data_IF_197256473395
#
_entry.id   IF_197256473395
#
_cell.length_a   1.000
_cell.length_b   1.000
_cell.length_c   1.000
_cell.angle_alpha   90.00
_cell.angle_beta   90.00
_cell.angle_gamma   90.00
#
_symmetry.space_group_name_H-M   'P 1'
#
loop_
_entity.id
_entity.type
_entity.pdbx_description
1 polymer ?
#
# COMPACT_ATOMS: atom_id res chain seq x y z
N UNK A 1 -21.90 6.40 12.21
CA UNK A 1 -22.76 8.02 12.77
C UNK A 1 -21.98 9.10 11.83
N UNK A 2 -22.66 9.69 10.56
CA UNK A 2 -22.20 10.81 10.31
C UNK A 2 -23.08 12.12 10.10
N UNK A 3 -22.81 13.10 10.71
CA UNK A 3 -24.07 14.36 11.60
C UNK A 3 -25.15 13.54 11.84
N UNK A 4 -24.85 12.46 13.36
CA UNK A 4 -25.74 11.99 13.91
C UNK A 4 -26.64 11.25 13.23
N UNK A 5 -26.09 10.50 12.22
CA UNK A 5 -27.39 9.92 11.61
C UNK A 5 -26.38 8.68 10.55
N UNK A 6 -27.19 7.46 11.24
CA UNK A 6 -27.25 5.57 10.78
C UNK A 6 -26.93 5.68 9.88
N UNK A 7 -25.92 5.53 9.09
CA UNK A 7 -26.07 4.68 7.57
C UNK A 7 -25.72 2.86 7.76
N UNK A 8 -26.40 1.95 6.89
CA UNK A 8 -25.96 0.86 7.20
C UNK A 8 -25.14 0.66 5.51
N UNK A 9 -23.92 -0.32 5.73
CA UNK A 9 -22.65 -0.04 5.21
C UNK A 9 -22.27 -1.28 4.85
N UNK A 10 -21.76 -1.59 3.52
CA UNK A 10 -21.04 -3.02 3.48
C UNK A 10 -19.94 -2.56 2.44
N UNK A 11 -19.44 -3.48 2.81
CA UNK A 11 -17.56 -3.43 1.93
C UNK A 11 -16.59 -4.64 1.77
N UNK A 12 -15.54 -4.62 1.61
CA UNK A 12 -14.22 -5.47 1.70
C UNK A 12 -13.47 -4.84 2.44
N UNK A 13 -12.89 -5.91 3.70
CA UNK A 13 -11.66 -5.19 4.61
C UNK A 13 -10.82 -5.77 4.59
N UNK A 14 -9.44 -5.60 4.88
CA UNK A 14 -8.00 -6.49 4.75
C UNK A 14 -7.95 -6.22 6.05
N UNK A 15 -7.36 -7.80 6.58
CA UNK A 15 -7.09 -7.64 7.78
C UNK A 15 -5.44 -8.67 8.04
N UNK A 16 -4.84 -7.94 8.37
CA UNK A 16 -2.73 -8.10 8.49
C UNK A 16 -3.02 -8.41 10.42
N UNK A 17 -2.02 -9.50 10.22
CA UNK A 17 -2.26 -9.84 11.76
C UNK A 17 -0.68 -10.38 11.96
N UNK A 18 0.17 -9.53 12.24
CA UNK A 18 1.44 -9.51 13.12
C UNK A 18 1.75 -9.63 14.46
N UNK A 19 2.69 -10.82 14.86
CA UNK A 19 3.56 -10.95 16.41
C UNK A 19 4.87 -10.93 16.53
N UNK A 20 5.63 -10.56 17.21
CA UNK A 20 6.81 -10.13 17.56
C UNK A 20 7.26 -9.09 18.59
N UNK A 21 8.79 -9.17 18.85
CA UNK A 21 9.44 -8.08 19.36
C UNK A 21 10.41 -7.40 18.37
N UNK A 22 9.81 -6.15 18.35
CA UNK A 22 10.56 -4.75 17.38
C UNK A 22 11.25 -3.63 18.24
N UNK A 23 11.89 -3.21 17.54
CA UNK A 23 12.31 -2.41 18.06
C UNK A 23 12.23 -0.77 17.39
N UNK A 24 11.20 -0.46 17.16
CA UNK A 24 10.35 0.88 16.53
C UNK A 24 11.76 2.12 16.19
N UNK A 25 12.46 1.82 17.12
CA UNK A 25 13.67 3.22 17.08
C UNK A 25 14.55 3.34 15.84
N UNK A 26 14.73 1.43 15.69
CA UNK A 26 15.02 1.03 13.86
C UNK A 26 14.32 1.30 12.83
N UNK A 27 13.02 1.47 12.57
CA UNK A 27 12.35 1.39 11.73
C UNK A 27 12.47 2.76 11.01
N UNK A 28 12.78 2.37 9.78
CA UNK A 28 12.90 3.35 8.64
C UNK A 28 11.54 3.71 8.05
N UNK A 29 12.13 3.70 6.50
CA UNK A 29 10.90 4.44 6.13
C UNK A 29 10.36 3.17 5.23
N UNK A 30 8.77 2.85 5.17
CA UNK A 30 8.20 1.97 3.98
C UNK A 30 7.16 2.39 3.40
N UNK A 31 6.54 1.78 2.72
CA UNK A 31 4.91 1.77 1.92
C UNK A 31 5.05 0.27 2.20
N UNK A 32 3.52 0.02 2.73
CA UNK A 32 2.91 -1.31 2.88
C UNK A 32 1.44 -0.97 1.66
N UNK A 33 1.12 -2.19 1.22
CA UNK A 33 -0.06 -2.00 0.63
C UNK A 33 -0.93 -3.36 0.56
N UNK A 34 -2.08 -3.17 0.73
CA UNK A 34 -3.21 -4.47 0.20
C UNK A 34 -3.81 -3.96 -0.58
N UNK A 35 -3.83 -4.78 -1.74
CA UNK A 35 -4.25 -4.62 -3.07
C UNK A 35 -5.33 -6.10 -3.18
N UNK A 36 -6.64 -5.59 -3.54
CA UNK A 36 -7.61 -6.69 -3.99
C UNK A 36 -8.35 -6.75 -5.46
N UNK A 37 -7.52 -7.52 -6.58
CA UNK A 37 -8.22 -6.85 -7.25
C UNK A 37 -9.12 -7.90 -8.22
N UNK A 38 -9.65 -7.07 -9.09
CA UNK A 38 -10.86 -7.86 -10.02
C UNK A 38 -11.38 -8.99 -10.45
N UNK A 39 -10.32 -10.11 -10.64
CA UNK A 39 -9.66 -11.50 -11.30
C UNK A 39 -9.78 -12.30 -10.03
N UNK A 40 -9.95 -11.57 -8.58
CA UNK A 40 -10.04 -12.52 -7.41
C UNK A 40 -8.59 -12.34 -6.40
N UNK A 41 -7.22 -11.97 -7.35
CA UNK A 41 -5.96 -12.31 -6.52
C UNK A 41 -5.80 -10.96 -5.47
N UNK A 42 -5.45 -11.54 -4.32
CA UNK A 42 -4.77 -10.14 -3.42
C UNK A 42 -3.46 -10.26 -3.57
N UNK A 43 -2.73 -9.05 -3.20
CA UNK A 43 -1.54 -8.75 -2.66
C UNK A 43 -1.32 -8.26 -1.87
N UNK A 44 -0.45 -8.58 -0.87
CA UNK A 44 0.49 -7.99 -0.05
C UNK A 44 1.93 -7.29 0.20
N UNK A 45 1.62 -6.61 -0.43
CA UNK A 45 3.28 -5.47 -0.83
C UNK A 45 3.96 -5.36 0.29
N UNK A 46 5.36 -4.98 0.39
CA UNK A 46 5.78 -4.35 1.61
C UNK A 46 7.43 -3.76 0.58
N UNK A 47 7.38 -2.63 0.32
CA UNK A 47 9.26 -1.76 0.27
C UNK A 47 9.39 -1.22 1.05
N UNK A 48 10.44 -1.51 2.19
CA UNK A 48 10.68 -1.37 3.30
C UNK A 48 12.44 -0.70 3.21
N UNK A 49 12.86 0.22 3.75
CA UNK A 49 14.08 0.61 3.90
C UNK A 49 14.25 0.62 5.47
N UNK A 50 15.61 -0.65 5.34
CA UNK A 50 16.08 -1.11 6.83
C UNK A 50 17.60 -0.72 6.72
N UNK A 51 18.08 -1.15 8.02
CA UNK A 51 19.75 -1.02 7.98
C UNK A 51 20.69 -1.66 7.05
N UNK A 52 19.83 -2.97 7.13
CA UNK A 52 20.76 -4.12 5.92
C UNK A 52 20.21 -3.62 4.56
N UNK A 53 19.44 -2.59 4.12
CA UNK A 53 18.89 -2.01 3.02
C UNK A 53 17.56 -2.07 2.54
N UNK A 54 17.14 -1.80 1.59
CA UNK A 54 15.83 -1.96 0.97
C UNK A 54 15.53 -3.84 0.48
N UNK A 55 14.05 -4.16 1.71
CA UNK A 55 13.42 -4.79 1.34
C UNK A 55 12.48 -5.03 0.75
N UNK A 56 12.24 -5.68 -0.45
CA UNK A 56 10.72 -5.23 -1.05
C UNK A 56 10.33 -6.82 -1.37
N UNK A 57 8.87 -6.98 -1.40
CA UNK A 57 8.26 -8.18 -1.72
C UNK A 57 7.10 -8.17 -1.79
N UNK A 58 6.20 -8.95 -2.40
CA UNK A 58 4.59 -9.52 -2.26
C UNK A 58 4.42 -10.66 -2.19
N UNK A 59 3.49 -10.85 -1.36
CA UNK A 59 2.82 -12.09 -1.21
C UNK A 59 1.55 -12.07 -1.77
N UNK A 60 1.32 -13.20 -2.78
CA UNK A 60 0.46 -13.09 -3.82
C UNK A 60 -0.63 -14.38 -3.60
N UNK A 61 -2.22 -13.82 -3.17
CA UNK A 61 -2.89 -15.01 -3.05
C UNK A 61 -3.90 -14.91 -4.34
N UNK A 62 -3.38 -16.29 -4.87
CA UNK A 62 -4.38 -15.98 -6.48
C UNK A 62 -5.43 -16.82 -6.31
N UNK A 63 -6.31 -16.59 -6.94
CA UNK A 63 -8.08 -16.29 -6.78
C UNK A 63 -8.12 -18.15 -6.08
N UNK A 64 -7.50 -18.84 -6.83
CA UNK A 64 -7.93 -20.35 -6.40
C UNK A 64 -6.87 -20.85 -5.38
N UNK A 65 -6.66 -19.76 -4.19
CA UNK A 65 -5.86 -20.31 -3.19
C UNK A 65 -4.55 -20.79 -2.60
N UNK A 66 -3.97 -20.39 -4.24
CA UNK A 66 -2.73 -20.77 -4.51
C UNK A 66 -1.79 -19.61 -4.06
N UNK A 67 -0.66 -19.74 -3.27
CA UNK A 67 0.31 -18.55 -2.66
C UNK A 67 1.36 -18.48 -3.35
N UNK A 68 2.16 -17.14 -3.47
CA UNK A 68 3.59 -17.02 -3.64
C UNK A 68 4.21 -16.19 -3.24
N UNK A 69 5.25 -15.95 -3.10
CA UNK A 69 6.20 -14.56 -2.41
C UNK A 69 7.37 -14.15 -3.74
N UNK A 70 7.09 -13.00 -4.21
CA UNK A 70 7.35 -12.34 -5.10
C UNK A 70 7.94 -11.83 -5.22
N UNK A 71 9.27 -10.80 -5.87
CA UNK A 71 10.29 -9.79 -6.10
C UNK A 71 9.07 -8.73 -6.57
N UNK A 72 9.48 -7.67 -6.07
CA UNK A 72 8.69 -6.23 -6.53
C UNK A 72 9.99 -4.80 -6.78
N UNK A 73 9.66 -4.37 -8.27
CA UNK A 73 10.70 -3.12 -8.49
C UNK A 73 10.40 -2.31 -7.33
N UNK A 74 11.59 -1.11 -7.59
CA UNK A 74 11.19 -0.33 -6.18
C UNK A 74 10.39 0.54 -6.60
N UNK A 75 9.87 1.06 -5.55
CA UNK A 75 8.62 1.84 -5.86
C UNK A 75 9.39 3.16 -6.05
N UNK A 76 9.76 3.79 -5.32
CA UNK A 76 10.07 5.22 -5.17
C UNK A 76 10.50 5.85 -6.17
N UNK A 77 11.46 5.59 -6.87
CA UNK A 77 11.50 5.84 -8.60
C UNK A 77 10.63 6.20 -9.42
N UNK A 78 9.41 5.68 -8.97
CA UNK A 78 7.85 5.79 -9.84
C UNK A 78 6.51 6.50 -8.73
N UNK A 79 7.03 6.74 -7.71
CA UNK A 79 6.21 7.45 -6.79
C UNK A 79 5.70 8.69 -6.93
N UNK A 80 5.21 9.14 -7.22
CA UNK A 80 4.34 10.74 -7.55
C UNK A 80 2.88 11.14 -6.71
N UNK A 81 2.19 12.00 -6.90
CA UNK A 81 0.97 13.17 -6.48
C UNK A 81 1.87 13.35 -5.12
N UNK A 82 2.99 14.17 -4.64
CA UNK A 82 3.06 14.16 -3.22
C UNK A 82 2.65 15.04 -2.78
N UNK A 83 1.83 14.81 -1.42
CA UNK A 83 1.42 15.77 -0.24
C UNK A 83 2.17 15.59 0.75
N UNK A 84 2.23 16.60 1.14
CA UNK A 84 3.10 17.26 2.51
C UNK A 84 1.87 17.69 3.20
N UNK A 85 2.51 16.92 4.47
CA UNK A 85 1.53 17.18 5.47
C UNK A 85 1.48 18.92 6.25
N UNK A 86 0.43 19.38 6.62
CA UNK A 86 0.43 20.37 7.41
C UNK A 86 0.69 20.72 8.65
N UNK A 87 0.93 19.34 8.88
CA UNK A 87 0.53 18.51 10.85
C UNK A 87 2.19 18.17 11.04
N UNK A 88 2.89 17.61 10.42
CA UNK A 88 3.82 16.53 10.90
C UNK A 88 5.20 17.25 9.89
N UNK A 89 4.41 17.86 8.55
CA UNK A 89 5.66 18.81 7.67
C UNK A 89 6.57 17.47 6.85
N UNK A 90 5.97 16.05 7.03
CA UNK A 90 6.35 15.32 6.12
C UNK A 90 5.58 15.16 4.88
N UNK A 91 6.58 14.27 3.75
CA UNK A 91 6.01 14.71 2.54
C UNK A 91 5.68 12.84 2.38
N UNK A 92 4.29 12.95 1.34
CA UNK A 92 4.14 11.21 1.25
C UNK A 92 3.60 11.01 -0.18
N UNK A 93 3.79 10.00 -0.85
CA UNK A 93 3.21 9.61 -2.40
C UNK A 93 1.92 9.35 -1.92
N UNK A 94 1.36 9.90 -3.15
CA UNK A 94 0.12 9.41 -3.19
C UNK A 94 -0.72 8.63 -4.36
N UNK A 95 0.67 8.52 -5.50
CA UNK A 95 0.34 7.90 -6.30
C UNK A 95 1.50 6.56 -6.58
N UNK A 96 1.24 5.53 -7.01
CA UNK A 96 2.72 4.59 -7.32
C UNK A 96 2.43 3.49 -8.83
N UNK A 97 3.03 3.00 -8.67
CA UNK A 97 3.18 2.50 -9.99
C UNK A 97 4.05 1.27 -9.27
N UNK A 98 3.66 -0.14 -9.18
CA UNK A 98 3.83 -1.29 -9.13
C UNK A 98 4.10 -2.41 -10.03
N UNK A 99 5.40 -2.79 -10.42
CA UNK A 99 5.79 -3.73 -11.12
C UNK A 99 6.15 -5.16 -10.28
N UNK A 100 5.42 -5.92 -10.75
CA UNK A 100 5.99 -7.61 -10.51
C UNK A 100 6.03 -8.36 -11.57
N UNK A 101 7.53 -8.58 -11.97
CA UNK A 101 7.59 -8.98 -13.57
C UNK A 101 7.73 -10.27 -13.44
N UNK A 102 7.25 -11.49 -12.28
CA UNK A 102 7.05 -12.51 -12.21
C UNK A 102 5.49 -12.76 -12.47
N UNK A 103 4.61 -11.64 -12.61
CA UNK A 103 3.43 -12.16 -12.43
C UNK A 103 3.25 -11.03 -14.25
N UNK A 104 4.11 -10.71 -14.77
CA UNK A 104 3.80 -9.23 -15.77
C UNK A 104 2.87 -8.53 -15.18
N UNK A 105 2.85 -7.89 -14.30
CA UNK A 105 2.05 -7.05 -14.03
C UNK A 105 2.66 -5.62 -13.91
N UNK A 106 1.63 -5.04 -13.87
CA UNK A 106 2.34 -2.82 -13.90
C UNK A 106 0.44 -2.76 -13.58
N UNK A 107 0.92 -2.22 -12.34
CA UNK A 107 -0.64 -1.67 -11.63
C UNK A 107 0.11 -0.23 -11.02
N UNK A 108 -1.17 0.74 -11.29
CA UNK A 108 -1.24 1.95 -11.19
C UNK A 108 -1.74 2.15 -9.25
N UNK A 109 -1.23 2.42 -8.22
CA UNK A 109 -2.35 2.72 -7.16
C UNK A 109 -1.97 4.13 -7.04
N UNK A 110 -3.19 4.46 -6.47
CA UNK A 110 -3.81 5.68 -6.36
C UNK A 110 -4.68 6.31 -5.11
N UNK A 111 -4.28 6.98 -4.17
CA UNK A 111 -4.83 7.12 -2.97
C UNK A 111 -6.46 7.88 -3.75
N UNK A 112 -7.40 7.68 -2.83
CA UNK A 112 -8.81 8.19 -3.23
C UNK A 112 -9.08 9.54 -2.58
N UNK A 113 -8.26 9.88 -1.37
CA UNK A 113 -8.02 11.12 -1.19
C UNK A 113 -6.29 11.62 -1.20
N UNK A 114 -5.72 12.67 -0.59
CA UNK A 114 -4.55 13.34 -0.82
C UNK A 114 -3.73 13.16 1.35
N UNK A 115 -5.18 13.58 1.50
CA UNK A 115 -5.20 14.18 2.77
C UNK A 115 -5.61 13.41 4.22
N UNK A 116 -5.24 12.17 4.26
CA UNK A 116 -5.16 10.87 4.97
C UNK A 116 -3.57 10.40 5.85
N UNK A 117 -3.11 11.56 6.39
CA UNK A 117 -2.30 11.21 7.51
C UNK A 117 -3.47 10.61 8.59
N UNK A 118 -2.76 10.13 9.49
CA UNK A 118 -3.15 9.79 10.98
C UNK A 118 -2.05 10.22 11.71
N UNK A 119 -2.30 11.45 12.25
CA UNK A 119 -1.26 12.56 13.31
C UNK A 119 -0.94 11.94 14.67
N UNK A 120 -1.09 10.20 14.84
CA UNK A 120 -0.59 9.69 16.30
C UNK A 120 0.51 8.96 15.79
N UNK A 121 1.82 8.99 16.60
CA UNK A 121 2.91 8.79 16.42
C UNK A 121 3.86 9.46 15.61
N UNK A 122 3.93 10.52 15.67
CA UNK A 122 4.72 11.65 14.62
C UNK A 122 4.19 11.43 13.27
N UNK A 123 3.05 10.99 13.29
CA UNK A 123 2.24 10.81 11.75
C UNK A 123 2.90 9.52 10.40
N UNK A 124 1.69 9.08 10.31
CA UNK A 124 1.91 7.59 9.62
C UNK A 124 0.86 7.98 8.28
N UNK A 125 0.92 7.81 7.05
CA UNK A 125 -0.11 8.19 6.29
C UNK A 125 -0.85 6.80 6.23
N UNK A 126 -2.33 6.86 6.03
CA UNK A 126 -2.88 5.69 5.99
C UNK A 126 -4.37 5.65 4.70
N UNK A 127 -3.74 5.46 3.68
CA UNK A 127 -4.62 5.86 2.72
C UNK A 127 -5.27 4.93 2.02
N UNK A 128 -6.87 4.85 2.87
CA UNK A 128 -7.63 4.72 0.92
C UNK A 128 -7.45 4.84 -0.04
N UNK A 129 -7.31 3.57 -1.31
CA UNK A 129 -6.66 3.84 -2.61
C UNK A 129 -7.53 3.19 -3.31
N UNK A 130 -7.17 2.70 -4.96
CA UNK A 130 -7.49 2.23 -5.75
C UNK A 130 -6.53 1.72 -6.60
N UNK A 131 -6.85 0.22 -7.18
CA UNK A 131 -5.86 0.20 -8.16
C UNK A 131 -6.17 -0.12 -9.93
N UNK A 132 -5.18 -0.21 -10.62
CA UNK A 132 -5.59 -0.16 -11.65
C UNK A 132 -4.75 -0.61 -13.05
N UNK A 133 -4.45 -1.53 -13.34
CA UNK A 133 -3.54 -2.18 -14.55
C UNK A 133 -3.92 -3.18 -15.25
N UNK A 134 -2.50 -4.30 -15.25
CA UNK A 134 -2.47 -5.14 -16.16
C UNK A 134 -1.66 -6.38 -15.27
N UNK A 135 -2.15 -7.40 -15.39
CA UNK A 135 -1.73 -8.59 -14.86
C UNK A 135 -1.54 -9.61 -15.72
N UNK A 136 -0.23 -10.24 -15.85
CA UNK A 136 -0.59 -11.60 -17.56
C UNK A 136 -1.30 -10.95 -18.66
N UNK A 137 -1.23 -10.00 -18.60
CA UNK A 137 -1.45 -9.21 -20.17
C UNK A 137 -3.37 -9.06 -20.42
N UNK A 138 -3.62 -8.65 -19.24
CA UNK A 138 -4.87 -8.87 -18.69
C UNK A 138 -5.31 -7.97 -17.60
N UNK A 139 -6.63 -6.94 -17.90
CA UNK A 139 -6.77 -5.89 -17.37
C UNK A 139 -7.64 -6.09 -16.03
N UNK A 140 -7.19 -5.79 -14.93
CA UNK A 140 -7.47 -5.89 -13.53
C UNK A 140 -7.82 -4.74 -13.13
N UNK A 141 -8.53 -4.61 -12.04
CA UNK A 141 -8.52 -3.10 -10.72
C UNK A 141 -9.38 -3.73 -9.70
N UNK A 142 -9.29 -2.91 -9.14
CA UNK A 142 -9.90 -3.20 -7.51
C UNK A 142 -9.69 -1.57 -6.44
N UNK A 143 -10.10 -2.04 -5.25
CA UNK A 143 -9.56 -1.62 -4.21
C UNK A 143 -7.93 -1.66 -3.60
N UNK A 144 -7.02 -0.88 -3.37
CA UNK A 144 -6.15 -0.92 -2.29
C UNK A 144 -5.93 0.16 -1.06
N UNK A 145 -5.08 -0.54 -0.18
CA UNK A 145 -5.10 0.41 1.13
C UNK A 145 -3.30 0.11 1.09
N UNK A 146 -3.28 2.27 1.49
CA UNK A 146 -1.27 1.86 1.66
C UNK A 146 -1.23 2.49 2.71
N UNK A 147 -0.36 2.25 3.79
CA UNK A 147 0.41 2.53 4.61
C UNK A 147 1.66 2.86 4.08
N UNK A 148 1.88 4.51 5.19
CA UNK A 148 3.48 4.82 4.33
C UNK A 148 4.12 5.35 5.66
N UNK A 149 4.99 5.22 6.39
CA UNK A 149 6.02 5.63 6.86
C UNK A 149 7.01 6.37 6.73
N UNK A 150 7.04 7.47 7.13
CA UNK A 150 8.73 8.30 7.04
C UNK A 150 8.22 9.54 6.47
N UNK A 151 9.95 10.05 5.95
CA UNK A 151 9.14 11.37 5.10
C UNK A 151 9.85 10.86 4.13
N UNK A 152 9.21 11.27 2.47
CA UNK A 152 9.71 10.92 1.44
C UNK A 152 10.16 12.44 0.40
N UNK A 153 11.15 12.50 0.53
CA UNK A 153 12.01 13.62 -0.27
C UNK A 153 12.20 13.15 -1.15
#
# INVERSE_FOLDING_TARGET
MVDGRRHDVSGQSWLDHQWGDWDWSQAGKWTWMALQLSNGDKINLWDSFESSGQQRHATVLHADGTQEVMDVEPLAPDTAGWWTSPYSNKRYGTKWKVRIPQLDAELNVSADATEQEVQAQGGIYEGASTVSGRLGGKTVSGNAFVEQLGDWR
#
